data_IF_007956042702
#
_entry.id   IF_007956042702
#
_cell.length_a   1.000
_cell.length_b   1.000
_cell.length_c   1.000
_cell.angle_alpha   90.00
_cell.angle_beta   90.00
_cell.angle_gamma   90.00
#
_symmetry.space_group_name_H-M   'P 1'
#
loop_
_entity.id
_entity.type
_entity.pdbx_description
1 polymer ?
#
# COMPACT_ATOMS: atom_id res chain seq x y z
N UNK A 1 13.01 -27.89 7.57
CA UNK A 1 11.64 -27.90 7.49
C UNK A 1 11.41 -27.92 9.12
N UNK A 2 11.78 -27.06 10.09
CA UNK A 2 10.80 -26.60 11.38
C UNK A 2 10.88 -25.25 10.95
N UNK A 3 11.22 -24.48 10.54
CA UNK A 3 10.82 -22.71 10.69
C UNK A 3 9.82 -22.55 9.71
N UNK A 4 9.21 -23.36 9.01
CA UNK A 4 7.37 -22.73 8.32
C UNK A 4 6.57 -23.15 9.40
N UNK A 5 6.72 -24.36 10.24
CA UNK A 5 5.65 -24.41 10.67
C UNK A 5 5.30 -23.69 11.75
N UNK A 6 6.15 -22.69 12.17
CA UNK A 6 6.03 -21.31 13.64
C UNK A 6 5.76 -20.34 13.41
N UNK A 7 5.30 -19.97 11.84
CA UNK A 7 5.30 -18.30 11.03
C UNK A 7 3.75 -18.64 10.63
N UNK A 8 3.43 -19.93 10.56
CA UNK A 8 1.51 -20.36 10.18
C UNK A 8 1.74 -19.98 8.69
N UNK A 9 0.76 -20.16 7.91
CA UNK A 9 0.60 -19.95 6.55
C UNK A 9 1.55 -18.28 5.93
N UNK A 10 2.93 -18.55 5.20
CA UNK A 10 3.07 -17.89 4.30
C UNK A 10 2.32 -17.89 2.90
N UNK A 11 1.76 -17.05 2.75
CA UNK A 11 1.19 -17.08 1.57
C UNK A 11 -0.48 -16.86 1.40
N UNK A 12 -1.26 -16.75 0.91
CA UNK A 12 -2.27 -16.42 0.65
C UNK A 12 -3.73 -16.23 1.26
N UNK A 13 -3.59 -17.37 2.15
CA UNK A 13 -4.58 -17.55 3.17
C UNK A 13 -4.34 -16.44 4.33
N UNK A 14 -3.79 -16.04 4.89
CA UNK A 14 -3.93 -14.51 5.24
C UNK A 14 -3.69 -13.33 4.52
N UNK A 15 -3.95 -13.45 2.99
CA UNK A 15 -4.18 -12.73 2.21
C UNK A 15 -5.80 -11.60 2.27
N UNK A 16 -6.17 -12.28 2.49
CA UNK A 16 -7.93 -11.70 3.14
C UNK A 16 -7.37 -10.12 3.56
N UNK A 17 -6.41 -9.76 3.56
CA UNK A 17 -6.07 -8.48 3.61
C UNK A 17 -6.93 -7.25 3.57
N UNK A 18 -7.99 -6.52 4.22
CA UNK A 18 -8.71 -5.78 4.63
C UNK A 18 -8.68 -4.61 4.08
N UNK A 19 -9.91 -4.05 3.75
CA UNK A 19 -9.49 -2.85 3.22
C UNK A 19 -9.00 -1.53 4.16
N UNK A 20 -8.41 -0.45 4.15
CA UNK A 20 -8.16 0.78 4.89
C UNK A 20 -9.42 0.91 5.08
N UNK A 21 -8.91 1.52 6.77
CA UNK A 21 -10.12 1.80 7.49
C UNK A 21 -10.44 3.83 7.22
N UNK A 22 -9.70 3.92 5.92
CA UNK A 22 -10.16 5.71 5.95
C UNK A 22 -11.65 6.11 5.50
N UNK A 23 -11.86 6.98 6.09
CA UNK A 23 -13.56 7.25 5.77
C UNK A 23 -14.04 7.32 4.58
N UNK A 24 -13.34 7.79 3.40
CA UNK A 24 -14.19 8.01 1.99
C UNK A 24 -12.54 7.24 1.23
N UNK A 25 -12.82 6.07 1.62
CA UNK A 25 -11.85 5.04 0.46
C UNK A 25 -12.72 4.56 -0.68
N UNK A 26 -12.48 4.62 -1.52
CA UNK A 26 -13.36 4.90 -2.83
C UNK A 26 -13.22 3.09 -2.98
N UNK A 27 -15.25 2.93 -3.11
CA UNK A 27 -15.68 1.90 -3.46
C UNK A 27 -16.33 1.68 -4.55
N UNK A 28 -16.15 0.41 -5.75
CA UNK A 28 -16.47 1.45 -6.93
C UNK A 28 -17.16 -0.38 -7.65
N UNK A 29 -18.11 -0.72 -8.19
CA UNK A 29 -18.41 -1.88 -8.89
C UNK A 29 -17.72 -2.32 -10.23
N UNK A 30 -17.62 -3.01 -10.53
CA UNK A 30 -16.84 -3.22 -11.64
C UNK A 30 -17.08 -2.99 -12.90
N UNK A 31 -18.41 -2.10 -13.24
CA UNK A 31 -18.57 -1.43 -14.48
C UNK A 31 -17.64 -0.23 -13.90
N UNK A 32 -17.93 0.56 -12.94
CA UNK A 32 -17.24 2.14 -12.59
C UNK A 32 -15.83 1.79 -12.87
N UNK A 33 -15.29 0.35 -12.11
CA UNK A 33 -13.67 0.44 -12.15
C UNK A 33 -13.23 0.18 -13.78
N UNK A 34 -13.89 -0.62 -14.62
CA UNK A 34 -13.37 -1.07 -15.83
C UNK A 34 -13.27 0.43 -16.34
N UNK A 35 -14.30 1.33 -16.08
CA UNK A 35 -14.48 2.41 -16.54
C UNK A 35 -13.23 3.64 -16.21
N UNK A 36 -13.12 3.64 -14.92
CA UNK A 36 -12.00 4.07 -14.35
C UNK A 36 -10.50 3.53 -14.92
N UNK A 37 -10.27 2.51 -15.47
CA UNK A 37 -8.64 1.95 -16.31
C UNK A 37 -8.68 2.87 -17.59
N UNK A 38 -9.82 2.86 -18.32
CA UNK A 38 -10.02 3.29 -19.40
C UNK A 38 -9.52 4.70 -19.07
N UNK A 39 -9.96 5.36 -18.35
CA UNK A 39 -9.64 6.70 -17.83
C UNK A 39 -8.42 7.21 -17.75
N UNK A 40 -7.74 6.39 -16.91
CA UNK A 40 -6.02 6.32 -16.78
C UNK A 40 -5.51 5.72 -17.44
N UNK A 41 -5.92 5.02 -19.16
CA UNK A 41 -5.17 4.26 -19.75
C UNK A 41 -5.29 5.60 -21.45
N UNK A 42 -6.05 6.62 -21.10
CA UNK A 42 -6.76 7.42 -21.78
C UNK A 42 -5.86 8.80 -20.36
N UNK A 43 -5.19 9.25 -20.08
CA UNK A 43 -4.75 9.86 -19.21
C UNK A 43 -5.06 11.07 -18.34
N UNK A 44 -6.70 10.64 -17.31
CA UNK A 44 -6.99 10.88 -16.73
C UNK A 44 -7.25 10.56 -15.15
N UNK A 45 -6.64 10.66 -14.80
CA UNK A 45 -6.42 10.09 -13.05
C UNK A 45 -8.16 9.83 -12.90
N UNK A 46 -9.00 10.50 -13.18
CA UNK A 46 -10.27 10.24 -12.38
C UNK A 46 -10.44 10.68 -10.83
N UNK A 47 -11.19 10.18 -10.39
CA UNK A 47 -10.98 9.87 -8.71
C UNK A 47 -10.05 8.98 -8.10
N UNK A 48 -9.13 8.70 -8.78
CA UNK A 48 -8.02 8.32 -8.07
C UNK A 48 -7.31 9.75 -7.60
N UNK A 49 -7.21 10.91 -8.31
CA UNK A 49 -6.86 12.08 -7.79
C UNK A 49 -7.01 12.63 -6.61
N UNK A 50 -8.30 12.19 -5.88
CA UNK A 50 -8.95 12.63 -4.51
C UNK A 50 -9.55 11.51 -3.43
N UNK A 51 -10.25 10.52 -3.92
CA UNK A 51 -10.29 9.53 -3.06
C UNK A 51 -9.27 8.38 -3.04
N UNK A 52 -8.72 7.77 -1.73
CA UNK A 52 -7.71 7.08 -1.65
C UNK A 52 -8.79 5.49 -1.75
N UNK A 53 -7.87 4.64 -2.87
CA UNK A 53 -8.04 3.60 -3.46
C UNK A 53 -8.45 2.51 -2.30
N UNK A 54 -9.03 1.50 -2.21
CA UNK A 54 -9.07 0.13 -1.72
C UNK A 54 -7.85 -0.56 -2.10
N UNK A 55 -7.35 -1.81 -1.27
CA UNK A 55 -7.11 -2.87 -2.32
C UNK A 55 -7.25 -3.63 -3.21
N UNK A 56 -8.67 -3.92 -3.18
CA UNK A 56 -9.54 -4.76 -4.12
C UNK A 56 -9.61 -3.71 -5.49
N UNK A 57 -9.89 -2.33 -5.23
CA UNK A 57 -9.64 -1.45 -6.50
C UNK A 57 -8.26 -1.18 -6.63
N UNK A 58 -6.93 -1.70 -6.02
CA UNK A 58 -5.72 -1.30 -6.86
C UNK A 58 -5.54 -2.52 -7.31
N UNK A 59 -5.84 -3.70 -7.28
CA UNK A 59 -5.06 -5.42 -7.83
C UNK A 59 -6.55 -4.97 -8.97
N UNK A 60 -7.45 -4.89 -9.42
CA UNK A 60 -8.38 -4.39 -10.21
C UNK A 60 -7.82 -3.44 -11.53
N UNK A 61 -7.41 -2.15 -10.95
CA UNK A 61 -6.87 -1.57 -11.98
C UNK A 61 -5.47 -2.04 -13.11
N UNK A 62 -4.54 -2.63 -11.56
CA UNK A 62 -3.32 -3.46 -12.01
C UNK A 62 -3.99 -4.57 -13.02
N UNK A 63 -4.48 -5.49 -12.81
CA UNK A 63 -4.82 -6.38 -13.64
C UNK A 63 -5.45 -5.47 -14.98
N UNK A 64 -5.73 -4.61 -15.08
CA UNK A 64 -6.63 -3.70 -16.24
C UNK A 64 -6.12 -2.82 -17.36
N UNK A 65 -4.91 -2.29 -16.42
CA UNK A 65 -4.31 -1.25 -17.26
C UNK A 65 -3.16 -2.01 -18.31
N UNK A 66 -3.41 -1.26 -19.37
CA UNK A 66 -2.36 -1.17 -20.44
C UNK A 66 -1.04 -0.72 -20.22
N UNK A 67 -0.14 -0.84 -21.55
CA UNK A 67 1.01 -0.25 -21.09
C UNK A 67 0.87 1.13 -20.89
N UNK A 68 -0.05 1.85 -21.18
CA UNK A 68 -0.01 3.97 -21.70
C UNK A 68 -0.51 3.88 -20.29
N UNK A 69 -1.48 3.47 -19.80
CA UNK A 69 -1.99 3.22 -18.56
C UNK A 69 -0.88 3.44 -17.33
N UNK A 70 0.11 2.21 -17.31
CA UNK A 70 1.25 2.12 -16.43
C UNK A 70 1.76 2.86 -16.66
N UNK A 71 2.19 3.90 -17.80
CA UNK A 71 3.28 5.07 -18.27
C UNK A 71 2.49 6.32 -17.25
N UNK A 72 0.88 6.61 -17.47
CA UNK A 72 0.89 7.56 -16.62
C UNK A 72 1.13 7.45 -15.19
N UNK A 73 0.66 6.00 -14.80
CA UNK A 73 0.85 5.84 -13.21
C UNK A 73 1.95 6.18 -12.89
N UNK A 74 3.24 5.87 -13.78
CA UNK A 74 4.66 6.07 -13.49
C UNK A 74 5.17 7.63 -13.16
N UNK A 75 4.59 8.79 -14.71
CA UNK A 75 4.47 9.88 -14.29
C UNK A 75 3.20 10.29 -12.92
N UNK A 76 3.10 9.89 -12.63
CA UNK A 76 1.88 10.27 -11.55
C UNK A 76 2.35 10.13 -9.80
N UNK A 77 3.51 9.12 -9.86
CA UNK A 77 3.89 8.80 -8.89
C UNK A 77 5.13 10.08 -8.35
N UNK A 78 5.70 10.27 -9.97
CA UNK A 78 6.40 11.32 -9.74
C UNK A 78 6.06 12.81 -9.64
N UNK A 79 5.17 13.00 -10.84
CA UNK A 79 4.62 14.58 -11.07
C UNK A 79 2.98 15.08 -10.12
N UNK A 80 2.58 13.97 -10.28
CA UNK A 80 0.95 13.57 -9.85
C UNK A 80 0.74 14.93 -8.65
N UNK A 81 -0.01 15.51 -9.08
CA UNK A 81 -0.46 16.95 -8.36
C UNK A 81 -0.90 17.17 -7.08
N UNK A 82 -1.62 15.84 -6.37
CA UNK A 82 -1.92 15.56 -5.12
C UNK A 82 -1.07 14.39 -4.29
N UNK A 83 -1.17 14.50 -3.25
CA UNK A 83 -0.38 13.36 -2.58
C UNK A 83 -1.08 12.03 -2.55
N UNK A 84 -2.26 12.35 -2.65
CA UNK A 84 -3.76 11.20 -3.25
C UNK A 84 -3.08 10.44 -4.29
N UNK A 85 -3.26 11.10 -5.13
CA UNK A 85 -3.18 10.70 -6.65
C UNK A 85 -1.62 9.87 -6.81
N UNK A 86 -0.44 10.42 -5.94
CA UNK A 86 0.90 9.76 -5.72
C UNK A 86 0.70 8.34 -4.98
N UNK A 87 0.14 8.71 -4.19
CA UNK A 87 0.11 7.39 -3.15
C UNK A 87 -1.25 6.41 -3.55
N UNK A 88 -2.11 6.73 -4.69
CA UNK A 88 -2.94 6.02 -5.12
C UNK A 88 -2.13 5.08 -6.58
N UNK A 89 -1.34 5.94 -7.14
CA UNK A 89 -0.60 5.37 -8.45
C UNK A 89 0.28 4.09 -8.37
N UNK A 90 1.07 4.55 -7.05
CA UNK A 90 2.39 4.06 -6.49
C UNK A 90 1.51 2.70 -5.65
N UNK A 91 0.42 2.50 -5.04
CA UNK A 91 -0.48 1.10 -4.52
C UNK A 91 -0.60 0.68 -6.23
N UNK A 92 -1.06 0.57 -7.18
CA UNK A 92 -1.52 0.28 -8.07
C UNK A 92 -0.04 -0.17 -8.56
N UNK A 93 0.54 0.53 -8.98
CA UNK A 93 1.93 0.13 -9.43
C UNK A 93 2.65 -0.99 -8.84
N UNK A 94 2.69 -0.93 -7.45
CA UNK A 94 3.14 -1.81 -7.11
C UNK A 94 2.53 -3.19 -6.76
N UNK A 95 1.18 -3.30 -7.34
CA UNK A 95 0.65 -4.46 -7.45
C UNK A 95 0.56 -4.87 -8.84
N UNK A 96 1.30 -4.23 -10.15
CA UNK A 96 1.38 -4.90 -11.14
C UNK A 96 2.69 -5.40 -10.85
N UNK A 97 3.73 -5.83 -9.95
CA UNK A 97 4.55 -6.22 -9.51
C UNK A 97 5.75 -6.46 -10.89
N UNK A 98 6.20 -5.01 -11.77
CA UNK A 98 7.12 -4.92 -12.56
C UNK A 98 8.18 -4.96 -11.81
N UNK A 99 8.91 -5.34 -12.40
CA UNK A 99 10.51 -5.47 -11.80
C UNK A 99 11.18 -3.88 -12.06
N UNK A 100 10.79 -3.35 -13.04
CA UNK A 100 11.18 -2.13 -14.01
C UNK A 100 10.99 -1.09 -12.95
N UNK A 101 9.65 -0.95 -12.03
CA UNK A 101 9.24 0.16 -11.23
C UNK A 101 9.43 0.22 -9.97
N UNK A 102 10.46 -1.01 -9.29
CA UNK A 102 10.55 -1.16 -8.15
C UNK A 102 11.50 -0.04 -7.68
N UNK A 103 12.49 0.72 -8.24
CA UNK A 103 13.22 1.55 -8.13
C UNK A 103 12.74 2.71 -8.13
N UNK A 104 11.65 3.35 -8.69
CA UNK A 104 10.80 4.37 -8.77
C UNK A 104 9.96 4.00 -7.21
N UNK A 105 9.16 3.20 -7.27
CA UNK A 105 8.64 3.05 -6.00
C UNK A 105 9.32 3.18 -4.53
N UNK A 106 10.73 2.85 -4.80
CA UNK A 106 11.63 2.69 -3.76
C UNK A 106 12.02 4.57 -3.18
N UNK A 107 12.38 5.39 -4.61
CA UNK A 107 12.90 6.35 -4.68
C UNK A 107 11.61 7.21 -4.10
N UNK A 108 10.59 7.40 -4.68
CA UNK A 108 9.10 7.77 -4.07
C UNK A 108 8.84 7.75 -2.54
N UNK A 109 9.04 6.78 -2.10
CA UNK A 109 8.43 6.64 -0.58
C UNK A 109 9.80 7.07 0.13
N UNK A 110 11.23 7.10 -0.20
CA UNK A 110 12.47 7.91 0.45
C UNK A 110 12.44 8.93 0.17
N UNK A 111 11.48 10.14 -0.97
CA UNK A 111 11.86 11.57 -0.98
C UNK A 111 10.55 12.10 -0.78
N UNK A 112 9.23 11.31 -0.79
CA UNK A 112 8.03 12.02 -0.81
C UNK A 112 7.51 11.74 0.31
N UNK A 113 7.86 12.62 1.48
CA UNK A 113 7.45 12.39 2.78
C UNK A 113 5.56 12.25 2.69
N UNK A 114 4.76 12.80 2.49
CA UNK A 114 3.26 12.73 2.04
C UNK A 114 2.98 11.51 1.52
N UNK A 115 3.75 11.10 0.36
CA UNK A 115 2.96 9.65 0.22
C UNK A 115 3.49 8.68 0.57
N UNK A 116 5.02 8.92 1.67
CA UNK A 116 5.55 7.77 2.59
C UNK A 116 4.34 7.58 3.45
N UNK A 117 4.27 9.10 4.33
CA UNK A 117 3.09 8.78 5.38
C UNK A 117 2.05 8.27 5.17
N UNK A 118 1.58 8.25 3.68
CA UNK A 118 -0.13 7.83 3.43
C UNK A 118 0.36 6.00 2.99
N UNK A 119 1.50 6.17 2.88
CA UNK A 119 1.80 4.37 2.33
C UNK A 119 1.74 3.67 3.84
N UNK A 120 2.83 4.46 4.85
CA UNK A 120 2.58 3.43 6.21
C UNK A 120 1.73 3.49 7.03
N UNK A 121 0.18 4.66 7.04
CA UNK A 121 -0.33 4.55 7.62
C UNK A 121 -1.69 3.81 6.87
N UNK A 122 -1.54 2.87 5.68
CA UNK A 122 -2.35 2.30 4.84
C UNK A 122 -2.03 1.40 5.35
N UNK A 123 -0.52 0.91 4.98
CA UNK A 123 -0.05 -0.62 5.57
C UNK A 123 -0.17 -0.91 6.99
N UNK A 124 -0.32 0.06 7.94
CA UNK A 124 -1.00 -0.10 9.55
C UNK A 124 -2.28 -0.33 9.83
N UNK A 125 -3.27 0.36 8.91
CA UNK A 125 -4.72 0.32 8.71
C UNK A 125 -4.69 -0.84 8.31
N UNK A 126 -4.57 -1.72 7.25
CA UNK A 126 -4.88 -3.08 6.53
C UNK A 126 -4.45 -4.06 7.22
N UNK A 127 -3.60 -3.62 7.99
CA UNK A 127 -2.95 -5.27 9.04
C UNK A 127 -3.55 -5.09 9.70
N UNK A 128 -4.10 -4.08 10.85
CA UNK A 128 -4.27 -3.79 12.33
C UNK A 128 -5.96 -3.79 12.49
N UNK A 129 -6.37 -3.26 11.34
CA UNK A 129 -7.85 -2.63 11.50
C UNK A 129 -8.05 -1.91 12.24
N UNK A 130 -7.26 -1.05 12.92
CA UNK A 130 -7.29 0.57 13.66
C UNK A 130 -8.33 1.38 13.15
N UNK A 131 -8.44 2.37 13.69
CA UNK A 131 -9.26 3.31 12.94
C UNK A 131 -7.77 4.25 12.50
N UNK A 132 -8.44 5.15 11.44
CA UNK A 132 -7.57 6.39 10.72
C UNK A 132 -6.45 7.07 11.57
N UNK A 133 -7.20 7.54 12.31
CA UNK A 133 -6.39 8.37 13.55
C UNK A 133 -5.20 7.66 13.77
N UNK A 134 -5.45 6.31 14.29
CA UNK A 134 -4.44 5.52 15.14
C UNK A 134 -3.39 5.50 14.26
N UNK A 135 -4.02 4.61 13.20
CA UNK A 135 -2.87 4.45 11.70
C UNK A 135 -2.10 5.39 11.25
N UNK A 136 -2.74 6.45 11.58
CA UNK A 136 -1.81 7.83 11.53
C UNK A 136 -0.90 8.01 12.44
N UNK A 137 -1.21 7.76 13.57
CA UNK A 137 -0.16 8.00 14.99
C UNK A 137 0.77 7.13 15.04
N UNK A 138 -0.08 5.80 14.68
CA UNK A 138 1.21 4.83 14.49
C UNK A 138 2.42 5.09 12.92
N UNK A 139 1.93 5.49 12.15
CA UNK A 139 3.04 5.71 10.93
C UNK A 139 3.54 6.73 11.14
N UNK A 140 3.33 7.87 12.21
CA UNK A 140 4.36 8.92 12.60
C UNK A 140 5.18 8.53 13.36
N UNK A 141 4.76 7.82 14.05
CA UNK A 141 5.34 7.24 15.44
C UNK A 141 5.06 5.79 15.73
N UNK A 142 6.09 4.58 15.45
CA UNK A 142 5.47 3.54 15.43
C UNK A 142 5.69 2.96 16.75
N UNK A 143 6.76 3.82 17.72
CA UNK A 143 6.59 3.15 19.09
C UNK A 143 5.13 3.31 19.93
N UNK A 144 4.01 3.92 18.96
CA UNK A 144 2.69 4.13 19.81
C UNK A 144 1.91 3.00 19.68
N UNK A 145 2.20 2.09 18.58
CA UNK A 145 1.40 0.97 18.24
C UNK A 145 0.75 0.46 19.16
N UNK A 146 -0.54 0.31 19.76
CA UNK A 146 -1.66 -0.57 20.77
C UNK A 146 -0.80 -1.78 20.83
N UNK A 147 -0.80 -2.51 19.95
CA UNK A 147 -0.23 -3.90 20.18
C UNK A 147 1.11 -3.96 19.27
N UNK A 148 2.51 -3.66 19.54
CA UNK A 148 3.33 -3.70 18.84
C UNK A 148 3.63 -4.83 18.56
N UNK A 149 3.70 -6.04 19.33
CA UNK A 149 4.15 -7.07 18.82
C UNK A 149 3.10 -7.73 17.75
N UNK A 150 2.02 -7.64 17.75
CA UNK A 150 0.82 -8.34 16.51
C UNK A 150 1.22 -7.62 15.72
N UNK A 151 1.51 -6.26 15.50
CA UNK A 151 2.03 -5.65 14.34
C UNK A 151 3.39 -6.10 13.64
N UNK A 152 4.07 -5.80 14.42
CA UNK A 152 5.43 -6.64 14.04
C UNK A 152 5.40 -7.94 13.53
N UNK A 153 4.80 -9.17 14.06
CA UNK A 153 4.73 -10.29 13.09
C UNK A 153 4.12 -9.78 11.70
N UNK A 154 2.66 -9.09 11.94
CA UNK A 154 2.30 -8.34 10.99
C UNK A 154 3.44 -8.06 9.40
N UNK A 155 3.86 -6.95 9.91
CA UNK A 155 4.93 -6.64 8.97
C UNK A 155 5.77 -7.37 8.75
N UNK A 156 6.43 -8.51 9.88
CA UNK A 156 7.38 -9.61 8.51
C UNK A 156 7.04 -10.35 7.80
N UNK A 157 5.85 -10.79 7.62
CA UNK A 157 4.95 -11.01 6.54
C UNK A 157 4.87 -9.88 5.22
N UNK A 158 4.60 -8.83 5.62
CA UNK A 158 4.74 -8.16 4.26
C UNK A 158 6.24 -7.67 3.22
N UNK A 159 7.11 -7.48 4.71
CA UNK A 159 8.19 -7.60 4.10
C UNK A 159 8.91 -8.71 3.30
N UNK A 160 8.06 -9.83 3.46
CA UNK A 160 8.48 -11.04 2.83
C UNK A 160 7.89 -11.42 1.28
N UNK A 161 7.16 -10.15 1.28
CA UNK A 161 6.10 -10.21 0.21
C UNK A 161 6.90 -9.73 -1.50
N UNK A 162 7.53 -11.08 -2.01
CA UNK A 162 8.12 -10.81 -3.81
C UNK A 162 7.30 -9.84 -4.45
N UNK A 163 6.08 -9.97 -4.47
CA UNK A 163 4.53 -8.93 -5.22
C UNK A 163 4.69 -7.85 -4.97
N UNK A 164 4.96 -6.98 -4.26
CA UNK A 164 4.97 -6.24 -3.61
C UNK A 164 5.87 -5.50 -2.91
N UNK A 165 6.58 -4.43 -3.81
CA UNK A 165 7.57 -3.54 -3.21
C UNK A 165 7.14 -2.09 -2.29
N UNK A 166 6.20 -1.63 -3.03
CA UNK A 166 5.21 -0.77 -1.17
C UNK A 166 5.16 -2.01 0.39
N UNK A 167 4.15 -2.46 -0.10
CA UNK A 167 4.19 -3.57 1.23
C UNK A 167 5.53 -3.40 1.77
N UNK A 168 6.60 -4.49 0.90
CA UNK A 168 8.04 -5.10 1.69
C UNK A 168 8.51 -3.68 2.00
N UNK A 169 8.78 -2.34 1.20
CA UNK A 169 9.27 -1.20 1.71
C UNK A 169 8.82 -0.55 2.90
N UNK A 170 7.58 -0.48 3.55
CA UNK A 170 6.49 -0.36 4.55
C UNK A 170 6.64 -1.14 5.43
N UNK A 171 7.01 -2.26 5.33
CA UNK A 171 7.16 -3.51 6.28
C UNK A 171 8.40 -3.06 6.67
N UNK A 172 9.73 -2.93 6.44
CA UNK A 172 10.91 -2.58 6.73
C UNK A 172 10.78 -1.90 7.61
N UNK A 173 10.50 -0.46 7.23
CA UNK A 173 10.51 0.90 7.79
C UNK A 173 9.48 0.79 9.11
N UNK A 174 8.50 0.24 9.41
CA UNK A 174 7.85 0.23 10.62
C UNK A 174 7.98 -0.68 11.44
N UNK A 175 8.46 -1.73 10.80
CA UNK A 175 9.15 -2.82 11.92
C UNK A 175 10.77 -2.13 12.39
N UNK A 176 11.77 -1.33 11.68
CA UNK A 176 12.76 -0.35 12.32
C UNK A 176 12.08 0.14 13.16
N UNK A 177 10.77 0.73 13.04
CA UNK A 177 10.61 1.83 14.61
C UNK A 177 9.72 0.62 15.91
N UNK A 178 9.37 0.13 14.92
CA UNK A 178 8.79 -0.84 16.47
C UNK A 178 10.03 -1.29 17.01
N UNK A 179 11.47 -1.42 16.95
CA UNK A 179 12.28 -2.28 18.06
C UNK A 179 12.30 -1.66 19.66
N UNK A 180 12.03 -0.37 19.66
CA UNK A 180 12.29 0.09 20.95
C UNK A 180 11.18 -0.41 21.89
N UNK A 181 9.86 -1.05 21.09
CA UNK A 181 8.87 -1.00 22.01
C UNK A 181 8.34 -2.32 22.07
N UNK A 182 9.26 -3.42 21.31
CA UNK A 182 9.14 -4.79 21.21
C UNK A 182 9.11 -5.88 22.65
N UNK A 183 10.27 -5.17 23.45
CA UNK A 183 10.21 -6.05 24.89
C UNK A 183 9.15 -5.38 26.06
N UNK A 184 8.30 -4.58 25.43
CA UNK A 184 7.58 -4.16 26.52
C UNK A 184 6.49 -5.44 26.05
#
# INVERSE_FOLDING_TARGET
MAYERELGPLGDDMLRRRDITHPRTMKADRPTLTELARSIDSGDPGVLATAPSSRAVDFFLASKLGESGANHLREWVRTGKTSTLRANALAVLSKMSMREDIELIVDCLETDEKVRFLSLASEVSKLMQHDWETSKAVAKDPTTAPNPRKLAKALTKETLLDSDAESRWCGAYLLRGLVPVLGR
#
